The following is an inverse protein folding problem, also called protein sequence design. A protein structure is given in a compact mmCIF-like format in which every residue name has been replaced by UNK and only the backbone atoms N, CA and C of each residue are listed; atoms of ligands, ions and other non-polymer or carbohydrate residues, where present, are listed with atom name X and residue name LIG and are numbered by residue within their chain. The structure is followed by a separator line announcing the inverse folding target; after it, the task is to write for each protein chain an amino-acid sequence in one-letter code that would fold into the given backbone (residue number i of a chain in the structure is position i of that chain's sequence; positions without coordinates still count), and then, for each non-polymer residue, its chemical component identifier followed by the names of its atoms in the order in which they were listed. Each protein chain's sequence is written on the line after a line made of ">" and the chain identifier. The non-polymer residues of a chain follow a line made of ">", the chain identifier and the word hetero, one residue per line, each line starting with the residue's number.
data_IF_860625756952
#
_entry.id   IF_860625756952
#
_cell.length_a   1.000
_cell.length_b   1.000
_cell.length_c   1.000
_cell.angle_alpha   90.00
_cell.angle_beta   90.00
_cell.angle_gamma   90.00
#
_symmetry.space_group_name_H-M   'P 1'
#
loop_
_entity.id
_entity.type
_entity.pdbx_description
1 polymer ?
#
# COMPACT_ATOMS: atom_id res chain seq x y z
N UNK A 1 -20.90 12.44 -36.09
CA UNK A 1 -21.76 12.02 -34.81
C UNK A 1 -21.03 10.84 -34.40
N UNK A 2 -20.90 10.87 -33.07
CA UNK A 2 -20.73 9.93 -32.79
C UNK A 2 -21.56 9.24 -32.21
N UNK A 3 -21.62 7.59 -32.17
CA UNK A 3 -23.00 6.57 -32.29
C UNK A 3 -23.25 6.39 -31.47
N UNK A 4 -24.56 5.80 -31.07
CA UNK A 4 -25.14 5.78 -29.46
C UNK A 4 -24.38 4.46 -28.62
N UNK A 5 -23.29 3.86 -29.53
CA UNK A 5 -22.75 2.54 -29.02
C UNK A 5 -21.20 3.30 -28.25
N UNK A 6 -20.81 4.45 -28.59
CA UNK A 6 -19.73 5.26 -28.36
C UNK A 6 -19.83 5.72 -26.77
N UNK A 7 -21.18 6.60 -26.90
CA UNK A 7 -21.51 6.82 -25.50
C UNK A 7 -22.07 6.32 -24.17
N UNK A 8 -22.97 5.26 -24.55
CA UNK A 8 -23.00 4.04 -23.86
C UNK A 8 -21.79 3.40 -23.13
N UNK A 9 -20.32 3.41 -24.12
CA UNK A 9 -19.16 2.36 -23.26
C UNK A 9 -18.52 3.55 -23.07
N UNK A 10 -18.44 5.02 -22.90
CA UNK A 10 -18.41 6.28 -21.94
C UNK A 10 -18.73 6.37 -20.65
N UNK A 11 -20.08 6.20 -20.52
CA UNK A 11 -20.94 5.87 -19.23
C UNK A 11 -20.66 5.07 -18.30
N UNK A 12 -20.40 3.79 -19.02
CA UNK A 12 -19.85 2.30 -18.42
C UNK A 12 -18.69 2.29 -17.73
N UNK A 13 -17.45 2.87 -18.49
CA UNK A 13 -15.82 3.53 -18.16
C UNK A 13 -16.26 4.04 -16.98
N UNK A 14 -16.89 5.38 -17.18
CA UNK A 14 -17.16 6.48 -15.70
C UNK A 14 -17.72 5.27 -14.57
N UNK A 15 -18.40 4.47 -14.17
CA UNK A 15 -19.54 3.94 -13.89
C UNK A 15 -18.16 3.02 -13.01
N UNK A 16 -17.34 2.24 -13.43
CA UNK A 16 -16.11 1.37 -13.60
C UNK A 16 -15.57 1.71 -12.70
N UNK A 17 -15.00 3.32 -13.49
CA UNK A 17 -14.07 3.90 -12.78
C UNK A 17 -14.52 4.62 -11.18
N UNK A 18 -15.76 4.95 -11.19
CA UNK A 18 -15.88 5.31 -10.02
C UNK A 18 -16.61 4.04 -9.14
N UNK A 19 -16.37 2.76 -9.69
CA UNK A 19 -16.84 1.87 -8.62
C UNK A 19 -15.70 1.10 -7.98
N UNK A 20 -14.57 1.25 -9.03
CA UNK A 20 -12.83 0.99 -8.75
C UNK A 20 -12.96 2.05 -7.20
N UNK A 21 -12.86 3.34 -8.15
CA UNK A 21 -12.20 4.51 -6.86
C UNK A 21 -13.06 4.06 -5.10
N UNK A 22 -14.40 3.47 -5.41
CA UNK A 22 -15.25 3.38 -3.97
C UNK A 22 -14.34 2.12 -3.88
N UNK A 23 -14.03 0.60 -4.38
CA UNK A 23 -13.32 -0.43 -3.60
C UNK A 23 -12.17 0.01 -3.16
N UNK A 24 -11.19 1.00 -3.91
CA UNK A 24 -10.21 0.85 -3.30
C UNK A 24 -9.90 2.16 -1.70
N UNK A 25 -10.98 3.23 -1.75
CA UNK A 25 -11.47 3.76 -0.74
C UNK A 25 -11.74 3.17 0.58
N UNK A 26 -12.93 1.75 0.35
CA UNK A 26 -12.88 0.92 1.26
C UNK A 26 -12.16 0.14 1.47
N UNK A 27 -11.50 -0.49 0.42
CA UNK A 27 -10.09 -1.33 0.75
C UNK A 27 -8.92 -0.45 1.74
N UNK A 28 -8.68 0.75 1.84
CA UNK A 28 -7.82 1.50 2.78
C UNK A 28 -8.28 1.88 3.85
N UNK A 29 -10.09 1.91 3.85
CA UNK A 29 -10.78 2.13 4.75
C UNK A 29 -10.32 0.57 5.65
N UNK A 30 -10.56 -0.39 5.36
CA UNK A 30 -10.51 -1.89 5.90
C UNK A 30 -9.17 -1.93 6.12
N UNK A 31 -8.12 -1.21 5.70
CA UNK A 31 -6.82 -1.41 6.08
C UNK A 31 -6.31 -0.91 7.19
N UNK A 32 -7.02 0.30 7.12
CA UNK A 32 -7.13 1.30 8.68
C UNK A 32 -7.23 0.64 9.70
N UNK A 33 -8.64 -0.26 9.48
CA UNK A 33 -8.92 -0.97 10.54
C UNK A 33 -8.38 -2.14 11.16
N UNK A 34 -7.95 -2.51 10.14
CA UNK A 34 -7.27 -3.89 9.99
C UNK A 34 -5.25 -3.40 10.22
N UNK A 35 -5.42 -2.21 10.22
CA UNK A 35 -3.62 -1.79 10.40
C UNK A 35 -2.40 -2.86 11.05
N UNK A 36 -2.87 -2.99 12.48
CA UNK A 36 -2.25 -4.04 12.71
C UNK A 36 -2.40 -5.70 12.39
N UNK A 37 -3.00 -5.91 11.82
CA UNK A 37 -3.40 -7.64 10.90
C UNK A 37 -2.41 -7.10 10.09
N UNK A 38 -1.88 -5.55 9.06
CA UNK A 38 -1.09 -5.61 8.17
C UNK A 38 0.20 -5.84 8.62
N UNK A 39 0.11 -4.82 9.44
CA UNK A 39 1.56 -4.72 10.42
C UNK A 39 2.27 -6.14 10.69
N UNK A 40 1.52 -7.01 11.06
CA UNK A 40 1.62 -8.64 11.40
C UNK A 40 1.85 -9.31 10.22
N UNK A 41 0.90 -8.80 8.34
CA UNK A 41 1.83 -9.50 7.18
C UNK A 41 3.37 -9.16 6.91
N UNK A 42 3.14 -7.88 7.22
CA UNK A 42 4.60 -7.17 6.78
C UNK A 42 5.93 -7.75 7.47
N UNK A 43 5.59 -7.70 9.00
CA UNK A 43 6.70 -8.65 9.50
C UNK A 43 6.64 -10.20 8.87
N UNK A 44 5.46 -10.97 8.44
CA UNK A 44 5.96 -12.06 8.10
C UNK A 44 6.24 -12.44 6.64
N UNK A 45 5.77 -11.19 5.97
CA UNK A 45 6.69 -11.29 5.00
C UNK A 45 8.22 -11.02 4.45
N UNK A 46 8.44 -9.92 5.49
CA UNK A 46 9.72 -9.57 5.97
C UNK A 46 10.49 -10.69 6.55
N UNK A 47 9.99 -11.88 7.23
CA UNK A 47 10.57 -13.03 7.57
C UNK A 47 10.77 -13.83 6.70
N UNK A 48 10.19 -13.64 5.58
CA UNK A 48 10.41 -14.46 3.86
C UNK A 48 11.32 -14.23 3.38
N UNK A 49 12.72 -14.78 3.47
CA UNK A 49 13.69 -14.10 2.67
C UNK A 49 13.47 -14.52 0.92
N UNK A 50 12.65 -13.89 0.13
CA UNK A 50 12.50 -13.67 -0.68
C UNK A 50 11.95 -12.74 -1.53
N UNK A 51 12.54 -12.64 -2.74
CA UNK A 51 11.97 -10.63 -3.61
C UNK A 51 10.54 -10.79 -4.02
N UNK A 52 9.61 -11.59 -4.11
CA UNK A 52 8.35 -11.38 -3.95
C UNK A 52 7.52 -11.04 -2.92
N UNK A 53 8.41 -11.52 -1.93
CA UNK A 53 7.63 -11.21 -0.22
C UNK A 53 7.87 -9.79 -0.28
N UNK A 54 9.43 -9.51 -0.25
CA UNK A 54 9.24 -8.17 -0.17
C UNK A 54 8.98 -6.84 -0.99
N UNK A 55 8.71 -7.72 -2.27
CA UNK A 55 7.82 -6.55 -2.69
C UNK A 55 6.48 -6.45 -2.16
N UNK A 56 5.71 -7.84 -2.00
CA UNK A 56 4.43 -7.66 -1.06
C UNK A 56 4.69 -6.49 0.07
N UNK A 57 5.47 -6.74 0.85
CA UNK A 57 5.97 -6.31 2.42
C UNK A 57 5.89 -4.85 1.92
N UNK A 58 6.78 -4.21 0.36
CA UNK A 58 6.85 -2.97 0.11
C UNK A 58 5.43 -2.31 -0.10
N UNK A 59 4.77 -3.37 -1.11
CA UNK A 59 3.47 -2.82 -1.13
C UNK A 59 2.60 -2.54 -0.25
N UNK A 60 2.26 -2.85 0.64
CA UNK A 60 1.21 -3.51 1.77
C UNK A 60 2.00 -1.85 2.96
N UNK A 61 3.21 -1.60 3.06
CA UNK A 61 3.81 -0.24 3.54
C UNK A 61 3.62 0.81 2.63
N UNK A 62 3.15 0.78 1.32
CA UNK A 62 3.19 2.03 0.98
C UNK A 62 1.57 1.92 1.00
N UNK A 63 0.41 1.04 0.54
CA UNK A 63 -1.00 1.61 1.47
C UNK A 63 -1.04 1.44 3.04
N UNK A 64 -0.34 1.50 3.67
CA UNK A 64 -0.64 1.40 5.05
C UNK A 64 -0.34 3.05 5.21
N UNK A 65 0.83 3.59 4.20
CA UNK A 65 1.15 4.97 4.23
C UNK A 65 0.21 5.80 3.95
N UNK A 66 -0.57 5.29 2.70
CA UNK A 66 -1.85 6.11 2.61
C UNK A 66 -2.89 6.03 3.45
N UNK A 67 -3.02 5.00 4.22
CA UNK A 67 -3.85 5.33 5.29
C UNK A 67 -3.62 6.02 6.25
N UNK A 68 -2.19 6.05 6.70
CA UNK A 68 -1.53 6.69 7.90
C UNK A 68 -2.11 8.38 7.42
N UNK A 69 -1.71 8.76 6.14
CA UNK A 69 -1.94 10.00 5.44
C UNK A 69 -3.02 10.80 5.52
N UNK A 70 -4.17 10.15 5.70
CA UNK A 70 -5.67 10.36 5.71
C UNK A 70 -5.87 10.54 7.07
N UNK A 71 -5.63 9.57 7.96
CA UNK A 71 -5.59 9.77 9.35
C UNK A 71 -4.97 10.56 10.16
N UNK A 72 -4.12 11.25 9.22
CA UNK A 72 -2.93 12.39 10.28
C UNK A 72 -2.26 11.17 10.81
N UNK A 73 -1.54 10.33 11.01
CA UNK A 73 -0.93 9.31 12.10
C UNK A 73 0.27 9.08 11.29
N UNK A 74 0.84 9.84 10.18
CA UNK A 74 2.44 9.79 9.51
C UNK A 74 3.37 9.61 10.56
N UNK A 75 3.06 10.04 11.66
CA UNK A 75 4.44 9.91 12.83
C UNK A 75 4.55 8.66 12.97
N UNK A 76 3.11 8.11 13.69
CA UNK A 76 2.93 7.02 14.49
C UNK A 76 2.97 5.79 13.49
N UNK A 77 3.12 6.46 12.07
CA UNK A 77 3.42 4.94 10.96
C UNK A 77 5.09 5.26 10.47
N UNK A 78 5.71 6.36 10.66
CA UNK A 78 7.12 6.52 10.45
C UNK A 78 7.77 5.56 11.89
N UNK A 79 7.19 5.90 13.03
CA UNK A 79 8.46 5.37 14.08
C UNK A 79 7.80 3.72 14.14
N UNK A 80 7.10 3.19 13.75
CA UNK A 80 6.34 1.99 13.92
C UNK A 80 7.19 1.26 12.12
N UNK A 81 7.47 2.24 11.76
CA UNK A 81 8.31 1.56 9.92
C UNK A 81 9.71 1.49 10.27
N UNK A 82 9.87 2.33 11.45
CA UNK A 82 11.39 2.57 11.66
C UNK A 82 11.83 1.30 12.56
N UNK A 83 10.93 0.91 13.72
CA UNK A 83 11.41 -0.43 14.40
C UNK A 83 11.12 -1.78 13.27
N UNK A 84 10.72 -1.91 12.48
CA UNK A 84 10.40 -3.02 11.34
C UNK A 84 11.90 -2.81 10.91
N UNK A 85 12.18 -1.56 10.21
CA UNK A 85 13.49 -1.67 9.64
C UNK A 85 14.69 -1.44 11.05
N UNK A 86 14.85 -1.19 12.01
CA UNK A 86 16.00 -2.00 12.89
C UNK A 86 15.73 -3.43 13.11
N UNK A 87 15.20 -4.05 13.42
CA UNK A 87 14.44 -5.40 13.30
C UNK A 87 15.27 -6.09 12.11
N UNK A 88 15.20 -5.35 10.71
CA UNK A 88 15.53 -6.23 9.09
C UNK A 88 16.65 -5.18 8.99
N UNK A 89 17.22 -4.14 9.52
CA UNK A 89 18.65 -3.95 8.94
C UNK A 89 19.53 -4.55 8.28
N UNK A 90 19.45 -5.96 8.83
CA UNK A 90 20.58 -6.86 7.95
C UNK A 90 20.28 -6.99 6.73
N UNK A 91 18.78 -7.02 6.60
CA UNK A 91 18.42 -7.89 5.26
C UNK A 91 18.77 -6.28 4.05
N UNK A 92 19.58 -6.54 3.36
CA UNK A 92 19.99 -5.60 2.01
C UNK A 92 18.41 -5.43 1.51
N UNK A 93 18.23 -6.48 0.52
CA UNK A 93 17.34 -6.41 -0.59
C UNK A 93 15.84 -5.80 0.19
N UNK A 94 15.67 -5.56 1.42
CA UNK A 94 13.96 -5.41 1.95
C UNK A 94 14.78 -3.67 1.94
N UNK A 95 15.70 -3.30 2.16
CA UNK A 95 16.17 -1.95 2.39
C UNK A 95 16.25 -1.46 0.86
N UNK A 96 16.62 -1.82 0.05
CA UNK A 96 16.96 -1.53 -1.69
C UNK A 96 15.47 -1.31 -2.15
N UNK A 97 14.83 -2.49 -2.12
CA UNK A 97 13.31 -2.43 -2.41
C UNK A 97 12.45 -0.64 -1.46
N UNK A 98 12.61 -0.98 -0.66
CA UNK A 98 11.82 -0.12 0.57
C UNK A 98 12.02 1.67 -0.11
N UNK A 99 13.83 2.01 -0.36
CA UNK A 99 14.28 2.63 -1.32
C UNK A 99 13.63 3.19 -2.14
N UNK A 100 13.70 1.92 -2.93
CA UNK A 100 13.10 2.10 -4.70
C UNK A 100 11.32 2.57 -4.44
N UNK A 101 10.52 2.13 -3.66
CA UNK A 101 9.42 2.34 -3.28
C UNK A 101 9.27 4.04 -2.43
N UNK A 102 10.34 4.70 -2.50
CA UNK A 102 10.12 5.91 -1.74
C UNK A 102 9.57 6.06 -0.38
N UNK A 103 9.91 4.86 0.01
CA UNK A 103 9.15 5.04 1.72
C UNK A 103 10.78 5.01 2.69
N UNK A 104 11.38 4.93 1.98
CA UNK A 104 12.76 5.56 2.75
C UNK A 104 13.50 6.27 2.34
N UNK A 105 13.82 7.55 2.86
CA UNK A 105 14.41 9.05 2.10
C UNK A 105 15.78 8.59 3.54
N UNK A 106 17.13 8.15 3.07
CA UNK A 106 18.05 8.33 3.81
C UNK A 106 19.20 9.15 2.72
#
# INVERSE_FOLDING_TARGET
>A
MLTDAECAREEEKRRQAQEAEEKRIQELDALARREGEAWKEVERLAQKSSAKTYDQAVQLLSQLREVAARQKQEEVFQERLDGVYARYQTRHSLLEKSRAAGLRNI
#
